data_IF_237228603757
#
_entry.id   IF_237228603757
#
_cell.length_a   1.000
_cell.length_b   1.000
_cell.length_c   1.000
_cell.angle_alpha   90.00
_cell.angle_beta   90.00
_cell.angle_gamma   90.00
#
_symmetry.space_group_name_H-M   'P 1'
#
loop_
_entity.id
_entity.type
_entity.pdbx_description
1 polymer ?
#
# COMPACT_ATOMS: atom_id res chain seq x y z
N UNK A 1 -15.12 24.34 -29.62
CA UNK A 1 -17.16 24.32 -29.90
C UNK A 1 -17.24 25.52 -29.04
N UNK A 2 -17.71 26.47 -29.87
CA UNK A 2 -18.69 27.74 -29.55
C UNK A 2 -20.21 27.48 -29.26
N UNK A 3 -20.79 28.04 -28.84
CA UNK A 3 -22.21 28.34 -29.18
C UNK A 3 -22.91 29.31 -29.64
N UNK A 4 -23.57 29.54 -30.67
CA UNK A 4 -23.81 30.86 -31.44
C UNK A 4 -25.19 30.76 -30.78
N UNK A 5 -25.71 32.37 -30.94
CA UNK A 5 -27.14 32.03 -30.56
C UNK A 5 -27.93 33.03 -31.68
N UNK A 6 -28.75 32.19 -32.23
CA UNK A 6 -29.74 32.69 -33.59
C UNK A 6 -30.69 32.51 -33.29
N UNK A 7 -31.79 33.51 -33.00
CA UNK A 7 -33.08 33.74 -33.26
C UNK A 7 -33.89 32.56 -32.01
N UNK A 8 -32.82 32.84 -30.91
CA UNK A 8 -33.85 31.92 -29.72
C UNK A 8 -33.70 30.08 -30.14
N UNK A 9 -32.77 29.85 -31.12
CA UNK A 9 -32.49 28.39 -31.17
C UNK A 9 -30.87 28.15 -30.79
N UNK A 10 -30.07 27.00 -30.08
CA UNK A 10 -29.04 27.15 -30.03
C UNK A 10 -28.08 26.08 -31.36
N UNK A 11 -27.89 27.07 -32.28
CA UNK A 11 -26.92 26.08 -33.27
C UNK A 11 -25.87 26.01 -33.19
N UNK A 12 -25.38 24.39 -33.17
CA UNK A 12 -23.48 24.24 -33.09
C UNK A 12 -23.54 24.82 -34.51
N UNK A 13 -22.50 25.55 -34.54
CA UNK A 13 -21.71 26.02 -35.48
C UNK A 13 -20.14 24.63 -35.06
N UNK A 14 -20.30 23.99 -36.27
CA UNK A 14 -18.94 23.13 -35.85
C UNK A 14 -17.99 23.66 -37.76
N UNK A 15 -16.89 24.48 -36.54
CA UNK A 15 -15.79 24.43 -37.74
C UNK A 15 -14.72 23.36 -37.61
N UNK A 16 -15.53 22.62 -39.12
CA UNK A 16 -14.58 21.77 -39.77
C UNK A 16 -13.31 21.74 -39.77
N UNK A 17 -12.76 23.14 -40.37
CA UNK A 17 -11.36 23.12 -40.39
C UNK A 17 -10.62 22.85 -39.34
N UNK A 18 -11.21 23.44 -38.24
CA UNK A 18 -10.18 23.46 -36.65
C UNK A 18 -10.50 21.48 -36.29
N UNK A 19 -11.17 20.74 -36.84
CA UNK A 19 -11.89 20.04 -36.13
C UNK A 19 -10.96 18.50 -37.18
N UNK A 20 -10.76 18.68 -38.58
CA UNK A 20 -9.73 18.29 -39.70
C UNK A 20 -8.22 18.49 -38.97
N UNK A 21 -8.06 19.38 -38.60
CA UNK A 21 -6.67 19.65 -37.98
C UNK A 21 -6.54 18.64 -36.73
N UNK A 22 -7.21 18.94 -35.63
CA UNK A 22 -7.11 18.34 -34.84
C UNK A 22 -7.27 16.44 -35.09
N UNK A 23 -8.25 16.10 -35.87
CA UNK A 23 -8.20 14.66 -36.55
C UNK A 23 -7.22 13.89 -36.78
N UNK A 24 -6.00 14.97 -37.81
CA UNK A 24 -4.58 14.74 -38.15
C UNK A 24 -3.81 14.35 -36.90
N UNK A 25 -3.97 15.12 -35.66
CA UNK A 25 -3.22 15.33 -34.38
C UNK A 25 -3.62 14.14 -33.18
N UNK A 26 -5.06 13.67 -33.61
CA UNK A 26 -5.55 12.74 -32.89
C UNK A 26 -4.87 11.21 -33.32
N UNK A 27 -4.19 10.62 -32.37
CA UNK A 27 -3.38 9.50 -32.00
C UNK A 27 -1.92 9.62 -32.43
N UNK A 28 -1.64 11.09 -32.16
CA UNK A 28 0.29 11.34 -31.97
C UNK A 28 0.10 11.80 -30.19
N UNK A 29 1.01 10.42 -29.82
CA UNK A 29 1.32 10.79 -28.09
C UNK A 29 2.65 11.56 -27.90
N UNK A 30 2.67 12.40 -27.65
CA UNK A 30 3.96 13.35 -27.65
C UNK A 30 4.07 13.51 -26.23
N UNK A 31 5.52 12.54 -25.91
CA UNK A 31 6.54 12.97 -24.28
C UNK A 31 7.18 14.05 -24.54
N UNK A 32 7.14 14.71 -23.59
CA UNK A 32 8.28 15.82 -22.86
C UNK A 32 9.14 16.04 -21.95
N UNK A 33 10.23 16.34 -21.41
CA UNK A 33 10.81 16.16 -20.69
C UNK A 33 12.15 17.12 -20.58
N UNK A 34 12.06 17.89 -20.06
CA UNK A 34 13.59 18.64 -19.56
C UNK A 34 14.96 18.00 -19.57
N UNK A 35 15.22 17.03 -19.26
CA UNK A 35 16.17 16.02 -19.46
C UNK A 35 16.33 15.40 -20.91
N UNK A 36 17.42 16.47 -21.91
CA UNK A 36 17.74 16.21 -22.71
C UNK A 36 18.42 14.93 -23.34
N UNK A 37 19.49 14.62 -21.79
CA UNK A 37 20.07 13.57 -21.96
C UNK A 37 19.21 12.08 -21.99
N UNK A 38 17.90 12.12 -21.87
CA UNK A 38 17.23 10.79 -21.53
C UNK A 38 17.04 10.31 -23.00
N UNK A 39 17.23 8.91 -23.81
CA UNK A 39 17.03 8.48 -24.85
C UNK A 39 15.31 8.06 -25.19
N UNK A 40 15.17 8.47 -26.04
CA UNK A 40 13.79 8.08 -26.17
C UNK A 40 13.06 6.78 -25.86
N UNK A 41 13.91 5.55 -25.40
CA UNK A 41 13.38 4.46 -25.14
C UNK A 41 13.18 4.32 -23.79
N UNK A 42 14.42 5.26 -22.70
CA UNK A 42 14.27 4.95 -21.53
C UNK A 42 13.13 6.11 -21.56
N UNK A 43 12.65 6.99 -22.14
CA UNK A 43 11.75 8.32 -22.11
C UNK A 43 10.73 7.14 -22.39
N UNK A 44 9.94 5.97 -23.44
CA UNK A 44 8.59 5.92 -23.44
C UNK A 44 8.91 4.73 -21.85
N UNK A 45 9.91 4.06 -21.63
CA UNK A 45 10.00 3.18 -19.90
C UNK A 45 9.55 3.91 -18.95
N UNK A 46 10.24 5.27 -18.70
CA UNK A 46 9.13 5.83 -17.50
C UNK A 46 8.16 5.99 -17.78
N UNK A 47 7.57 6.30 -18.81
CA UNK A 47 5.85 6.47 -18.77
C UNK A 47 5.16 5.38 -19.15
N UNK A 48 5.59 4.57 -19.61
CA UNK A 48 5.07 3.12 -19.09
C UNK A 48 5.02 2.61 -17.97
N UNK A 49 6.22 2.96 -17.35
CA UNK A 49 6.01 2.73 -15.58
C UNK A 49 4.84 3.59 -15.07
N UNK A 50 4.24 3.95 -15.57
CA UNK A 50 2.84 4.66 -14.92
C UNK A 50 1.99 2.99 -14.59
N UNK A 51 2.09 2.11 -15.72
CA UNK A 51 1.05 1.24 -14.97
C UNK A 51 1.45 0.42 -13.49
N UNK A 52 2.44 1.10 -12.84
CA UNK A 52 2.92 0.66 -11.59
C UNK A 52 2.05 1.45 -10.52
N UNK A 53 1.95 2.69 -11.04
CA UNK A 53 0.81 3.86 -10.19
C UNK A 53 -0.28 2.99 -10.39
N UNK A 54 -0.63 2.84 -11.29
CA UNK A 54 -2.30 2.39 -11.54
C UNK A 54 -2.62 0.83 -10.35
N UNK A 55 -1.13 0.54 -10.84
CA UNK A 55 -1.33 -0.89 -10.17
C UNK A 55 -1.32 -0.92 -8.52
N UNK A 56 -0.81 0.10 -7.91
CA UNK A 56 -0.32 0.66 -6.61
C UNK A 56 -1.81 0.87 -6.44
N UNK A 57 -2.73 1.98 -7.11
CA UNK A 57 -4.00 2.39 -6.74
C UNK A 57 -4.88 1.32 -6.95
N UNK A 58 -4.82 0.76 -7.84
CA UNK A 58 -6.12 -1.19 -7.42
C UNK A 58 -5.75 -1.80 -5.99
N UNK A 59 -4.46 -1.78 -5.49
CA UNK A 59 -3.75 -2.46 -4.59
C UNK A 59 -4.89 -1.86 -3.45
N UNK A 60 -4.25 -0.54 -3.97
CA UNK A 60 -4.56 0.28 -2.09
C UNK A 60 -6.41 0.47 -2.00
N UNK A 61 -6.99 -0.22 -3.48
CA UNK A 61 -8.59 -0.18 -3.27
C UNK A 61 -8.84 -1.53 -2.58
N UNK A 62 -8.42 -2.34 -3.33
CA UNK A 62 -8.77 -3.91 -3.03
C UNK A 62 -8.20 -4.79 -1.82
N UNK A 63 -6.62 -4.28 -1.76
CA UNK A 63 -6.23 -5.25 -0.79
C UNK A 63 -5.85 -4.46 0.28
N UNK A 64 -6.20 -3.01 0.36
CA UNK A 64 -5.81 -2.17 1.78
C UNK A 64 -7.24 -1.83 1.95
N UNK A 65 -8.37 -1.83 1.57
CA UNK A 65 -9.09 -1.48 1.81
C UNK A 65 -9.48 0.02 1.99
N UNK A 66 -8.60 1.11 1.18
CA UNK A 66 -8.73 2.38 1.50
C UNK A 66 -10.10 2.74 1.78
N UNK A 67 -11.01 2.63 0.60
CA UNK A 67 -12.53 3.21 0.60
C UNK A 67 -13.40 2.48 1.31
N UNK A 68 -13.23 1.70 2.01
CA UNK A 68 -14.03 0.48 2.20
C UNK A 68 -14.51 1.28 4.13
N UNK A 69 -13.99 1.74 4.49
CA UNK A 69 -13.83 2.49 6.26
C UNK A 69 -14.59 4.18 5.79
N UNK A 70 -15.80 4.17 6.80
CA UNK A 70 -16.53 5.36 6.39
C UNK A 70 -16.07 6.18 7.53
N UNK A 71 -15.41 6.91 7.85
CA UNK A 71 -15.25 7.78 8.49
C UNK A 71 -15.77 9.20 8.78
N UNK A 72 -16.51 9.58 10.08
CA UNK A 72 -17.81 10.71 10.33
C UNK A 72 -16.51 12.32 10.65
N UNK A 73 -15.66 12.32 10.47
CA UNK A 73 -14.65 13.52 10.46
C UNK A 73 -13.60 13.52 9.25
N UNK A 74 -13.68 14.52 9.28
CA UNK A 74 -12.33 14.56 8.01
C UNK A 74 -11.08 14.54 8.69
N UNK A 75 -10.62 14.86 9.66
CA UNK A 75 -9.21 14.35 10.21
C UNK A 75 -8.86 12.56 10.55
N UNK A 76 -9.69 12.05 10.52
CA UNK A 76 -10.29 10.59 10.69
C UNK A 76 -9.79 10.15 9.53
N UNK A 77 -10.56 10.67 8.38
CA UNK A 77 -10.39 10.42 7.30
C UNK A 77 -8.94 10.64 6.84
N UNK A 78 -8.16 11.53 6.73
CA UNK A 78 -6.77 11.61 6.48
C UNK A 78 -6.07 11.04 7.34
N UNK A 79 -6.42 10.50 8.63
CA UNK A 79 -5.34 9.77 9.18
C UNK A 79 -5.46 8.31 8.93
N UNK A 80 -6.73 7.93 8.07
CA UNK A 80 -6.54 6.46 7.67
C UNK A 80 -6.22 6.66 6.64
N UNK A 81 -6.05 7.59 5.51
CA UNK A 81 -5.67 7.10 4.23
C UNK A 81 -4.03 7.69 4.42
N UNK A 82 -3.31 7.73 5.33
CA UNK A 82 -1.95 8.32 5.69
C UNK A 82 -2.00 6.63 6.04
N UNK A 83 -2.19 6.66 7.21
CA UNK A 83 -1.89 5.21 7.68
C UNK A 83 -1.73 3.76 6.72
N UNK A 84 -2.87 4.16 5.59
CA UNK A 84 -3.00 2.28 4.33
C UNK A 84 -1.86 3.30 3.58
N UNK A 85 -1.56 4.18 3.38
CA UNK A 85 -0.33 4.50 2.34
C UNK A 85 0.71 4.20 2.32
N UNK A 86 0.94 4.44 3.97
CA UNK A 86 2.06 3.99 4.95
C UNK A 86 2.23 2.56 4.83
N UNK A 87 1.09 1.85 5.20
CA UNK A 87 1.23 0.27 5.45
C UNK A 87 1.26 -0.07 3.61
N UNK A 88 1.01 0.35 2.84
CA UNK A 88 1.34 -0.30 1.41
C UNK A 88 2.90 -0.18 1.48
N UNK A 89 3.19 1.42 1.52
CA UNK A 89 4.45 1.27 1.26
C UNK A 89 5.48 0.05 1.78
N UNK A 90 5.39 0.26 3.13
CA UNK A 90 5.92 -0.74 4.33
C UNK A 90 6.43 -2.29 3.64
N UNK A 91 4.62 -2.37 2.96
CA UNK A 91 4.09 -4.29 2.31
C UNK A 91 4.99 -4.08 0.81
N UNK A 92 4.96 -2.85 0.25
CA UNK A 92 5.88 -2.70 -1.04
C UNK A 92 7.37 -3.05 -0.76
N UNK A 93 7.85 -2.38 0.47
CA UNK A 93 9.26 -2.69 0.59
C UNK A 93 9.83 -3.80 0.31
N UNK A 94 8.87 -4.60 1.66
CA UNK A 94 8.88 -6.09 2.10
C UNK A 94 9.23 -6.92 0.82
N UNK A 95 8.14 -6.64 0.05
CA UNK A 95 7.95 -7.34 -1.22
C UNK A 95 9.42 -7.06 -2.14
N UNK A 96 9.65 -6.12 -2.57
CA UNK A 96 11.05 -5.58 -3.11
C UNK A 96 12.13 -6.04 -2.43
N UNK A 97 12.60 -6.27 -0.91
CA UNK A 97 13.45 -6.90 -0.35
C UNK A 97 13.27 -8.57 -0.48
N UNK A 98 12.13 -9.38 -0.50
CA UNK A 98 12.38 -10.54 -1.11
C UNK A 98 12.68 -11.14 -2.11
N UNK A 99 12.11 -10.13 -3.03
CA UNK A 99 11.93 -10.63 -4.72
C UNK A 99 13.51 -10.47 -4.93
N UNK A 100 14.54 -9.45 -4.37
CA UNK A 100 15.77 -9.76 -4.34
C UNK A 100 16.14 -10.76 -3.85
N UNK A 101 15.37 -11.34 -3.14
CA UNK A 101 16.40 -12.53 -2.43
C UNK A 101 15.74 -13.61 -3.21
N UNK A 102 15.03 -13.60 -4.67
CA UNK A 102 14.71 -14.76 -5.14
C UNK A 102 12.92 -15.32 -4.59
N UNK A 103 12.10 -15.18 -3.94
CA UNK A 103 10.90 -15.42 -3.10
C UNK A 103 10.48 -13.77 -3.79
N UNK A 104 9.20 -14.46 -4.41
CA UNK A 104 8.09 -13.50 -5.22
C UNK A 104 6.77 -14.01 -4.80
N UNK A 105 6.31 -13.00 -4.31
CA UNK A 105 4.81 -12.67 -4.00
C UNK A 105 3.97 -11.52 -4.59
N UNK A 106 2.79 -11.98 -4.75
CA UNK A 106 1.99 -11.03 -4.71
C UNK A 106 1.71 -10.12 -3.90
N UNK A 107 0.82 -9.19 -4.05
CA UNK A 107 1.13 -7.91 -2.56
C UNK A 107 -0.21 -9.10 -1.49
N UNK A 108 -1.62 -9.14 -2.31
CA UNK A 108 -2.64 -10.19 -1.42
C UNK A 108 -2.04 -11.11 -1.03
N UNK A 109 -1.29 -12.11 -1.29
CA UNK A 109 -0.70 -13.01 -0.86
C UNK A 109 0.46 -12.67 0.24
N UNK A 110 1.39 -11.97 0.12
CA UNK A 110 2.24 -11.70 1.01
C UNK A 110 0.99 -10.68 2.70
N UNK A 111 0.41 -10.12 2.42
CA UNK A 111 -0.44 -9.77 2.87
C UNK A 111 -0.66 -10.86 3.86
N UNK A 112 -1.62 -11.95 3.44
CA UNK A 112 -2.15 -13.15 4.23
C UNK A 112 -1.05 -13.72 4.42
N UNK A 113 0.26 -14.00 4.11
CA UNK A 113 1.31 -15.07 4.76
C UNK A 113 1.78 -13.74 6.09
N UNK A 114 1.78 -13.06 6.15
CA UNK A 114 2.37 -12.05 7.34
C UNK A 114 1.07 -12.12 8.21
N UNK A 115 -0.22 -11.95 7.72
CA UNK A 115 -1.58 -12.08 9.03
C UNK A 115 -1.73 -13.61 9.26
N UNK A 116 -1.24 -14.41 8.79
CA UNK A 116 -1.08 -15.83 9.68
C UNK A 116 -0.21 -15.55 10.57
N UNK A 117 0.37 -15.00 10.76
CA UNK A 117 1.74 -14.72 11.79
C UNK A 117 0.94 -14.66 13.33
N UNK A 118 0.78 -15.37 14.49
CA UNK A 118 -0.20 -15.30 15.47
C UNK A 118 0.86 -15.39 16.60
N UNK A 119 0.58 -14.54 17.45
CA UNK A 119 1.37 -14.25 18.93
C UNK A 119 0.32 -14.58 20.26
N UNK A 120 -0.10 -15.59 21.01
CA UNK A 120 -0.50 -15.49 22.21
C UNK A 120 0.52 -14.52 23.32
N UNK A 121 -0.40 -13.41 23.85
CA UNK A 121 0.06 -13.07 25.04
C UNK A 121 -0.53 -13.06 26.38
N UNK A 122 0.11 -13.43 27.37
CA UNK A 122 -1.09 -14.00 28.53
C UNK A 122 -0.33 -13.28 30.15
N UNK A 123 -1.33 -13.70 30.91
CA UNK A 123 -0.72 -13.35 31.87
C UNK A 123 -0.63 -14.78 33.03
N UNK A 124 0.13 -15.19 33.38
CA UNK A 124 0.28 -16.45 34.57
C UNK A 124 0.51 -15.68 36.04
N UNK A 125 -0.38 -16.12 37.07
CA UNK A 125 -0.24 -15.95 38.18
C UNK A 125 -0.10 -17.28 38.58
N UNK A 126 0.23 -17.86 39.93
CA UNK A 126 0.85 -18.62 40.35
C UNK A 126 1.37 -18.32 42.39
N UNK A 127 0.92 -19.21 42.94
CA UNK A 127 0.65 -18.84 44.50
C UNK A 127 2.54 -18.82 45.03
N UNK A 128 2.81 -19.35 44.27
CA UNK A 128 4.34 -19.39 44.60
C UNK A 128 5.01 -18.48 43.65
N UNK A 129 4.72 -17.67 43.05
CA UNK A 129 5.60 -16.49 42.04
C UNK A 129 5.07 -14.98 43.09
N UNK A 130 5.71 -14.32 43.51
CA UNK A 130 5.71 -12.86 43.73
C UNK A 130 5.29 -12.27 42.87
N UNK A 131 5.35 -12.30 41.73
CA UNK A 131 4.99 -10.92 40.45
C UNK A 131 4.47 -11.96 39.51
N UNK A 132 3.20 -11.57 38.79
CA UNK A 132 2.55 -11.70 37.45
C UNK A 132 3.75 -11.77 36.32
N UNK A 133 3.61 -13.30 36.14
CA UNK A 133 4.30 -13.57 34.63
C UNK A 133 3.58 -12.98 33.29
N UNK A 134 4.76 -11.69 32.54
CA UNK A 134 3.51 -11.73 30.98
C UNK A 134 4.62 -12.81 30.66
N UNK A 135 3.60 -13.43 29.52
CA UNK A 135 3.96 -14.75 28.69
C UNK A 135 3.48 -14.16 27.42
N UNK A 136 5.06 -13.85 25.98
CA UNK A 136 4.93 -14.01 24.84
C UNK A 136 5.18 -15.16 23.87
N UNK A 137 4.24 -15.59 23.15
CA UNK A 137 4.65 -17.09 22.21
C UNK A 137 4.18 -16.86 21.30
N UNK A 138 4.93 -16.93 20.32
CA UNK A 138 4.32 -17.47 18.67
C UNK A 138 3.66 -18.34 18.77
N UNK A 139 2.58 -18.77 17.68
CA UNK A 139 2.09 -20.02 17.64
C UNK A 139 3.02 -20.03 16.15
N UNK A 140 2.71 -21.91 16.31
CA UNK A 140 3.51 -22.48 15.29
C UNK A 140 3.35 -21.50 13.84
N UNK A 141 3.82 -21.20 13.19
CA UNK A 141 3.62 -20.29 12.35
C UNK A 141 3.61 -21.47 10.97
N UNK A 142 3.11 -21.12 9.75
CA UNK A 142 2.52 -21.45 8.64
C UNK A 142 4.43 -21.67 7.84
N UNK A 143 4.39 -22.57 7.02
CA UNK A 143 5.55 -23.16 5.80
C UNK A 143 5.93 -21.83 5.38
N UNK A 144 5.27 -20.71 4.61
CA UNK A 144 5.34 -20.08 4.12
C UNK A 144 6.03 -18.63 4.67
N UNK A 145 5.58 -18.64 5.73
CA UNK A 145 5.94 -17.58 6.87
C UNK A 145 7.47 -17.64 7.49
N UNK A 146 7.73 -18.84 7.77
CA UNK A 146 8.88 -19.41 7.78
C UNK A 146 9.93 -18.79 6.97
N UNK A 147 9.40 -18.93 5.33
CA UNK A 147 10.53 -18.93 4.11
C UNK A 147 10.84 -17.37 3.92
N UNK A 148 9.66 -16.35 4.82
CA UNK A 148 10.10 -14.92 4.96
C UNK A 148 11.24 -14.76 6.00
N UNK A 149 11.10 -15.20 7.14
CA UNK A 149 11.56 -15.13 7.95
C UNK A 149 13.00 -15.36 7.87
N UNK A 150 13.37 -17.05 7.22
CA UNK A 150 14.33 -16.85 6.18
C UNK A 150 15.46 -16.14 5.54
N UNK A 151 14.21 -16.04 4.41
CA UNK A 151 14.75 -15.02 3.21
C UNK A 151 15.06 -13.75 4.29
N UNK A 152 14.31 -13.39 5.43
CA UNK A 152 14.68 -11.66 5.78
C UNK A 152 15.99 -11.87 6.42
N UNK A 153 16.24 -13.03 7.02
CA UNK A 153 17.36 -13.30 7.63
C UNK A 153 16.88 -12.96 9.00
N UNK A 154 16.25 -12.86 9.51
CA UNK A 154 15.21 -12.86 11.26
C UNK A 154 15.41 -14.21 11.73
N UNK A 155 16.00 -13.88 13.08
CA UNK A 155 15.88 -15.07 14.12
C UNK A 155 14.23 -15.16 14.55
N UNK A 156 13.29 -16.58 14.29
CA UNK A 156 12.40 -16.64 14.62
C UNK A 156 11.99 -16.30 15.94
N UNK A 157 10.90 -15.17 15.71
CA UNK A 157 10.42 -15.10 17.80
C UNK A 157 10.40 -16.11 18.29
N UNK A 158 11.05 -16.32 19.60
CA UNK A 158 10.90 -17.65 20.69
C UNK A 158 9.90 -17.19 21.61
N UNK A 159 9.85 -17.66 22.66
CA UNK A 159 8.93 -17.45 23.97
C UNK A 159 9.45 -17.25 24.46
N UNK A 160 9.12 -15.49 25.46
CA UNK A 160 9.49 -14.97 26.13
C UNK A 160 8.74 -14.39 27.25
N UNK A 161 9.30 -14.63 28.09
CA UNK A 161 9.16 -14.51 29.45
C UNK A 161 9.93 -13.75 30.25
N UNK A 162 8.67 -12.48 30.71
CA UNK A 162 8.80 -11.16 31.48
C UNK A 162 8.23 -11.27 33.00
N UNK A 163 9.13 -11.18 34.21
CA UNK A 163 8.52 -10.39 34.89
C UNK A 163 7.28 -9.22 35.21
N UNK A 164 6.33 -9.31 35.09
CA UNK A 164 5.32 -7.51 35.01
C UNK A 164 5.75 -7.17 36.47
N UNK A 165 6.68 -5.96 36.33
CA UNK A 165 6.72 -5.09 37.68
C UNK A 165 5.78 -4.51 37.68
N UNK A 166 4.71 -4.79 38.58
CA UNK A 166 3.60 -3.93 39.24
C UNK A 166 3.97 -2.66 39.05
N UNK A 167 2.56 -1.44 38.17
CA UNK A 167 2.81 -0.70 37.43
C UNK A 167 2.02 -0.05 38.81
N UNK A 168 2.49 0.95 39.65
CA UNK A 168 1.41 1.20 40.68
C UNK A 168 0.70 2.62 40.31
N UNK A 169 -0.53 1.72 40.07
CA UNK A 169 -2.06 2.84 39.38
C UNK A 169 -2.06 3.89 39.96
N UNK A 170 -1.50 3.83 41.68
CA UNK A 170 -1.82 5.21 42.56
C UNK A 170 -0.81 6.30 42.08
N UNK A 171 -0.34 6.64 40.87
CA UNK A 171 0.26 7.46 40.52
C UNK A 171 -0.15 8.71 39.53
N UNK A 172 -1.71 8.44 39.35
CA UNK A 172 -2.25 9.60 38.59
C UNK A 172 -3.59 10.56 39.11
#
# INVERSE_FOLDING_TARGET
MKPVENEGRLELNINNDDLDTRKKRYGLFVLFTEHPEISAEKMIGIYKSRDLVEGGFRVLKSEMEVNSVFHSKDMRIESHVILVVFGYFLLSLLRAILNERGVKYSFRKLKETILSGNAVEGFYEHEQLKNRLYLWRPIKSGKELEEVFKALKIKRPQFDVKECIPIDIEAF
#
